data_IF_779783684429
#
_entry.id   IF_779783684429
#
_cell.length_a   1.000
_cell.length_b   1.000
_cell.length_c   1.000
_cell.angle_alpha   90.00
_cell.angle_beta   90.00
_cell.angle_gamma   90.00
#
_symmetry.space_group_name_H-M   'P 1'
#
loop_
_entity.id
_entity.type
_entity.pdbx_description
1 polymer ?
#
# COMPACT_ATOMS: atom_id res chain seq x y z
N UNK A 1 -12.99 -26.47 -21.61
CA UNK A 1 -13.41 -25.95 -20.40
C UNK A 1 -12.13 -26.06 -19.49
N UNK A 2 -11.86 -24.64 -19.74
CA UNK A 2 -10.22 -23.96 -19.10
C UNK A 2 -10.82 -23.65 -17.50
N UNK A 3 -10.66 -24.41 -16.71
CA UNK A 3 -10.77 -23.87 -15.06
C UNK A 3 -9.84 -22.75 -14.76
N UNK A 4 -10.28 -21.16 -14.73
CA UNK A 4 -9.20 -20.92 -14.56
C UNK A 4 -9.27 -20.77 -12.71
N UNK A 5 -7.43 -21.13 -12.29
CA UNK A 5 -7.04 -21.29 -11.25
C UNK A 5 -6.59 -19.87 -10.87
N UNK A 6 -7.38 -18.93 -10.22
CA UNK A 6 -6.91 -17.70 -9.12
C UNK A 6 -5.63 -18.22 -7.77
N UNK A 7 -4.80 -18.26 -7.97
CA UNK A 7 -4.11 -17.92 -6.66
C UNK A 7 -4.43 -16.90 -6.31
N UNK A 8 -4.95 -16.88 -4.73
CA UNK A 8 -5.18 -15.61 -3.78
C UNK A 8 -4.18 -15.66 -2.85
N UNK A 9 -3.13 -14.56 -2.94
CA UNK A 9 -2.05 -14.30 -1.85
C UNK A 9 -2.58 -14.23 -0.62
N UNK A 10 -2.31 -14.63 0.34
CA UNK A 10 -2.49 -14.87 1.54
C UNK A 10 -1.94 -13.67 2.32
N UNK A 11 -2.61 -12.33 2.40
CA UNK A 11 -1.80 -11.25 2.57
C UNK A 11 -2.26 -11.31 4.69
N UNK A 12 -1.04 -11.31 5.26
CA UNK A 12 -0.82 -11.17 6.74
C UNK A 12 -1.31 -9.96 7.46
N UNK A 13 -0.73 -9.34 6.67
CA UNK A 13 -1.12 -7.43 7.19
C UNK A 13 -0.04 -6.96 6.77
N UNK A 14 0.00 -5.56 7.08
CA UNK A 14 1.06 -4.16 7.34
C UNK A 14 1.91 -4.80 8.83
N UNK A 15 3.01 -4.37 8.32
CA UNK A 15 3.87 -4.20 9.74
C UNK A 15 4.85 -2.80 9.69
N UNK A 16 5.26 -2.27 11.31
CA UNK A 16 6.06 -1.21 11.22
C UNK A 16 7.48 -1.22 10.17
N UNK A 17 6.96 0.27 10.29
CA UNK A 17 6.81 1.31 11.17
C UNK A 17 5.05 1.90 10.76
N UNK A 18 4.14 0.83 9.61
CA UNK A 18 3.05 1.45 9.45
C UNK A 18 2.26 0.56 10.37
N UNK A 19 0.81 0.60 10.59
CA UNK A 19 -0.38 0.48 11.42
C UNK A 19 -1.67 -0.18 10.44
N UNK A 20 -1.90 -1.22 10.59
CA UNK A 20 -3.12 -1.68 9.84
C UNK A 20 -4.57 -0.66 9.82
N UNK A 21 -5.23 -0.93 9.52
CA UNK A 21 -6.37 0.22 9.69
C UNK A 21 -7.33 -0.58 10.57
N UNK A 22 -8.13 -0.21 11.41
CA UNK A 22 -8.25 1.36 11.21
C UNK A 22 -7.16 2.95 11.84
N UNK A 23 -6.42 2.09 11.68
CA UNK A 23 -5.42 3.04 12.38
C UNK A 23 -4.60 4.03 11.18
N UNK A 24 -4.78 5.46 12.03
CA UNK A 24 -3.94 6.74 10.44
C UNK A 24 -2.59 6.69 11.38
N UNK A 25 -2.04 6.22 10.32
CA UNK A 25 -0.91 6.61 9.98
C UNK A 25 0.05 8.10 10.03
N UNK A 26 0.77 8.48 10.73
CA UNK A 26 1.43 10.23 10.82
C UNK A 26 2.95 10.10 10.07
N UNK A 27 2.83 10.66 9.46
CA UNK A 27 4.10 10.77 8.36
C UNK A 27 4.60 12.03 7.92
N UNK A 28 5.89 12.40 7.77
CA UNK A 28 6.49 13.54 7.05
C UNK A 28 6.10 13.58 5.56
N UNK A 29 5.57 14.80 5.15
CA UNK A 29 5.37 14.88 3.96
C UNK A 29 6.56 14.80 3.02
N UNK A 30 6.91 14.41 2.12
CA UNK A 30 8.05 14.30 1.37
C UNK A 30 9.19 13.31 1.65
N UNK A 31 8.97 12.56 2.70
CA UNK A 31 9.90 11.55 3.05
C UNK A 31 9.71 10.67 2.90
N UNK A 32 10.34 9.01 2.71
CA UNK A 32 10.34 7.70 2.29
C UNK A 32 9.76 6.92 3.53
N UNK A 33 8.58 6.13 2.92
CA UNK A 33 7.67 5.45 3.81
C UNK A 33 8.61 4.06 3.95
N UNK A 34 8.72 3.14 4.67
CA UNK A 34 8.79 2.12 4.30
C UNK A 34 7.36 1.05 4.60
N UNK A 35 7.09 0.37 3.32
CA UNK A 35 5.67 -0.31 3.60
C UNK A 35 5.76 -1.58 3.64
N UNK A 36 5.97 -2.49 5.01
CA UNK A 36 6.69 -3.95 5.18
C UNK A 36 4.85 -4.49 5.13
N UNK A 37 4.95 -5.51 4.30
CA UNK A 37 4.34 -6.63 4.51
C UNK A 37 4.12 -8.30 4.23
N UNK A 38 3.41 -9.20 4.49
CA UNK A 38 3.37 -10.64 3.67
C UNK A 38 2.51 -11.28 3.37
N UNK A 39 3.16 -11.88 2.04
CA UNK A 39 1.93 -12.61 1.73
C UNK A 39 2.19 -13.98 1.92
N UNK A 40 2.54 -14.49 2.66
CA UNK A 40 3.13 -15.92 3.51
C UNK A 40 3.96 -16.71 2.98
N UNK A 41 4.95 -15.81 2.29
CA UNK A 41 5.93 -16.49 1.35
C UNK A 41 6.16 -15.19 0.29
N UNK A 42 7.91 -15.70 -0.57
CA UNK A 42 7.87 -15.32 -1.67
C UNK A 42 6.93 -15.24 -2.89
N UNK A 43 6.45 -14.39 -3.32
CA UNK A 43 5.60 -14.38 -4.44
C UNK A 43 6.54 -13.70 -5.95
N UNK A 44 7.56 -13.57 -5.15
CA UNK A 44 8.70 -12.85 -6.58
C UNK A 44 7.97 -11.48 -6.34
N UNK A 45 8.88 -10.35 -7.11
CA UNK A 45 8.74 -9.15 -6.96
C UNK A 45 8.01 -8.81 -7.87
N UNK A 46 6.66 -9.02 -8.97
CA UNK A 46 6.04 -8.74 -9.90
C UNK A 46 4.63 -8.79 -9.11
N UNK A 47 4.15 -8.14 -7.89
CA UNK A 47 3.46 -8.71 -7.34
C UNK A 47 2.21 -7.50 -7.24
N UNK A 48 2.39 -6.24 -7.60
CA UNK A 48 1.73 -5.41 -7.90
C UNK A 48 0.35 -5.44 -9.09
N UNK A 49 -0.16 -5.05 -9.44
CA UNK A 49 -1.59 -4.84 -10.49
C UNK A 49 -0.65 -3.45 -11.24
N UNK A 50 -0.86 -3.51 -12.29
CA UNK A 50 -0.49 -2.64 -13.23
C UNK A 50 -1.54 -1.59 -12.46
N UNK A 51 -0.06 0.02 -13.47
CA UNK A 51 -0.92 1.05 -12.39
C UNK A 51 -1.27 1.48 -10.60
N UNK A 52 -0.47 0.17 -10.02
CA UNK A 52 -0.09 0.25 -8.21
C UNK A 52 1.07 0.06 -8.16
N UNK A 53 1.49 0.17 -6.65
CA UNK A 53 0.28 0.94 -5.70
C UNK A 53 0.16 2.31 -6.24
N UNK A 54 -1.18 3.06 -5.16
CA UNK A 54 -1.50 4.38 -5.74
C UNK A 54 -1.96 4.81 -3.99
N UNK A 55 -1.81 6.35 -4.70
CA UNK A 55 -2.51 6.83 -3.36
C UNK A 55 -3.29 7.96 -3.96
N UNK A 56 -4.35 9.00 -2.81
CA UNK A 56 -4.97 9.48 -3.18
C UNK A 56 -5.46 10.37 -1.78
N UNK A 57 -5.73 11.76 -1.93
CA UNK A 57 -6.36 12.32 -1.08
C UNK A 57 -7.58 12.12 -0.88
N UNK A 58 -7.56 12.00 0.59
CA UNK A 58 -9.06 11.66 1.38
C UNK A 58 -9.34 12.91 2.40
N UNK A 59 -10.53 12.79 3.08
CA UNK A 59 -10.76 13.62 4.35
C UNK A 59 -10.38 13.27 5.55
N UNK A 60 -9.91 13.75 6.52
CA UNK A 60 -8.83 13.91 7.56
C UNK A 60 -10.13 12.97 8.77
N UNK A 61 -11.08 13.31 8.37
CA UNK A 61 -12.21 12.78 9.44
C UNK A 61 -11.82 11.40 9.14
N UNK A 62 -12.29 10.63 10.67
CA UNK A 62 -12.33 9.11 10.79
C UNK A 62 -13.61 8.65 10.53
N UNK A 63 -14.17 9.41 9.93
CA UNK A 63 -15.58 8.97 9.32
C UNK A 63 -15.41 8.71 7.22
N UNK A 64 -14.92 9.21 6.67
CA UNK A 64 -14.54 9.47 5.96
C UNK A 64 -14.66 7.77 5.10
N UNK A 65 -15.62 7.53 4.84
CA UNK A 65 -15.95 6.03 3.61
C UNK A 65 -14.92 6.35 2.33
N UNK A 66 -13.97 5.12 2.25
CA UNK A 66 -13.44 5.04 1.47
C UNK A 66 -14.00 4.89 -0.43
N UNK A 67 -15.07 5.73 -0.15
CA UNK A 67 -16.21 5.76 -1.49
C UNK A 67 -15.43 6.75 -2.31
N UNK A 68 -15.04 7.79 -1.95
CA UNK A 68 -14.95 9.16 -2.77
C UNK A 68 -13.00 8.83 -3.26
N UNK A 69 -13.15 7.90 -4.32
CA UNK A 69 -11.19 8.11 -4.57
C UNK A 69 -11.29 8.50 -6.03
N UNK A 70 -10.18 9.55 -6.00
CA UNK A 70 -10.12 10.83 -7.14
C UNK A 70 -8.15 9.62 -7.17
N UNK A 71 -8.14 9.45 -7.98
CA UNK A 71 -7.06 8.60 -8.48
C UNK A 71 -6.08 9.42 -8.92
N UNK A 72 -4.57 9.60 -8.34
CA UNK A 72 -3.49 9.71 -8.70
C UNK A 72 -2.41 9.03 -8.65
N UNK A 73 -1.49 9.55 -9.95
CA UNK A 73 -0.13 8.77 -10.19
C UNK A 73 0.14 7.71 -9.89
N UNK A 74 0.48 7.03 -10.66
CA UNK A 74 1.64 5.77 -10.32
C UNK A 74 2.87 5.47 -9.80
N UNK A 75 3.12 5.40 -8.82
CA UNK A 75 4.56 4.74 -8.43
C UNK A 75 5.04 3.48 -8.90
N UNK A 76 5.85 3.98 -10.02
CA UNK A 76 6.79 3.02 -10.91
C UNK A 76 7.36 1.57 -9.77
N UNK A 77 7.05 0.16 -9.70
CA UNK A 77 7.09 -0.49 -8.91
C UNK A 77 8.53 -1.05 -8.41
N UNK A 78 9.41 -0.17 -8.94
CA UNK A 78 11.03 0.30 -8.78
C UNK A 78 11.26 0.54 -7.51
N UNK A 79 11.39 -0.89 -6.54
CA UNK A 79 11.64 -0.72 -4.80
C UNK A 79 10.99 -1.48 -4.10
N UNK A 80 10.43 -2.67 -4.33
CA UNK A 80 10.08 -3.63 -3.63
C UNK A 80 11.27 -4.70 -3.75
N UNK A 81 11.51 -5.25 -2.36
CA UNK A 81 12.57 -6.03 -1.75
C UNK A 81 11.84 -7.16 -1.19
N UNK A 82 12.12 -8.46 -0.87
CA UNK A 82 11.85 -9.11 -0.20
C UNK A 82 12.83 -9.77 0.71
N UNK A 83 12.94 -10.41 1.87
CA UNK A 83 13.15 -10.40 3.26
C UNK A 83 12.78 -11.95 3.32
N UNK A 84 13.74 -12.76 3.47
CA UNK A 84 13.23 -14.28 4.11
C UNK A 84 13.00 -14.75 5.10
N UNK A 85 13.61 -14.19 5.89
CA UNK A 85 14.30 -14.43 7.16
C UNK A 85 12.80 -13.75 7.90
N UNK A 86 12.52 -12.45 7.64
CA UNK A 86 11.21 -12.16 8.18
C UNK A 86 9.64 -12.69 7.54
N UNK A 87 9.86 -12.94 6.47
CA UNK A 87 8.80 -13.03 5.44
C UNK A 87 8.08 -12.07 5.15
N UNK A 88 8.78 -11.20 4.74
CA UNK A 88 8.40 -9.25 4.54
C UNK A 88 8.87 -9.08 3.10
N UNK A 89 8.16 -8.21 2.75
CA UNK A 89 7.83 -7.65 1.34
C UNK A 89 8.70 -6.51 2.21
N UNK A 90 9.24 -5.42 1.25
CA UNK A 90 9.54 -4.37 1.91
C UNK A 90 9.55 -3.36 0.55
N UNK A 91 8.51 -2.18 0.38
CA UNK A 91 8.16 -1.62 -0.32
C UNK A 91 8.75 -0.08 0.09
N UNK A 92 9.58 0.85 -0.54
CA UNK A 92 9.71 2.27 0.13
C UNK A 92 9.09 3.30 -0.84
N UNK A 93 7.92 3.83 -0.60
CA UNK A 93 7.53 4.69 -0.76
C UNK A 93 7.32 6.07 -0.72
N UNK A 94 8.31 6.61 -1.65
CA UNK A 94 8.29 7.91 -1.91
C UNK A 94 7.17 9.22 -1.90
N UNK A 95 6.96 10.18 -0.91
CA UNK A 95 6.14 10.89 -0.67
C UNK A 95 6.47 12.31 -1.41
N UNK A 96 5.06 13.31 -1.74
CA UNK A 96 5.38 14.28 -2.17
C UNK A 96 5.26 15.22 -0.77
N UNK A 97 6.23 16.64 -0.79
CA UNK A 97 6.38 17.42 -0.05
C UNK A 97 4.84 18.32 -0.05
N UNK A 98 4.24 18.31 -1.43
CA UNK A 98 3.38 19.29 -1.24
C UNK A 98 1.54 18.76 -0.41
N UNK A 99 1.95 17.16 -0.12
CA UNK A 99 1.35 16.56 1.07
C UNK A 99 0.80 16.94 2.18
N UNK A 100 1.62 18.05 2.44
CA UNK A 100 1.81 18.33 4.01
C UNK A 100 -0.14 18.87 4.53
N UNK A 101 0.06 18.60 5.72
CA UNK A 101 -1.71 18.70 6.14
C UNK A 101 -2.73 18.11 5.25
N UNK A 102 -2.50 17.43 4.18
CA UNK A 102 -3.49 16.06 3.53
C UNK A 102 -3.77 14.97 4.74
N UNK A 103 -5.17 14.20 4.60
CA UNK A 103 -5.01 12.52 4.55
C UNK A 103 -5.10 11.92 2.89
N UNK A 104 -4.24 10.89 3.06
CA UNK A 104 -4.15 10.23 2.27
C UNK A 104 -4.77 8.77 2.41
N UNK A 105 -5.44 7.74 1.30
CA UNK A 105 -5.40 6.94 1.26
C UNK A 105 -4.43 5.72 0.55
N UNK A 106 -3.69 5.31 0.74
CA UNK A 106 -2.19 4.01 -0.07
C UNK A 106 -3.07 2.99 0.05
N UNK A 107 -3.27 2.40 -1.14
CA UNK A 107 -3.36 1.28 -1.66
C UNK A 107 -2.58 0.22 -2.57
N UNK A 108 -2.53 -0.93 -1.56
CA UNK A 108 -1.73 -1.86 -2.89
C UNK A 108 -2.65 -2.45 -3.33
N UNK A 109 -2.77 -2.77 -4.57
CA UNK A 109 -3.49 -4.05 -5.00
C UNK A 109 -2.39 -5.29 -5.97
N UNK A 110 -2.28 -5.99 -5.88
CA UNK A 110 -2.18 -7.63 -6.20
C UNK A 110 -2.48 -7.95 -7.56
N UNK A 111 -1.45 -8.93 -8.16
CA UNK A 111 -2.11 -9.16 -9.40
C UNK A 111 -2.81 -10.06 -9.54
N UNK A 112 -3.21 -10.63 -7.87
CA UNK A 112 -4.15 -11.57 -8.09
C UNK A 112 -6.07 -10.76 -7.75
N UNK A 113 -5.64 -9.71 -8.05
CA UNK A 113 -6.91 -8.66 -7.71
C UNK A 113 -6.99 -8.01 -6.04
N UNK A 114 -6.57 -8.87 -5.36
CA UNK A 114 -6.74 -8.36 -3.91
C UNK A 114 -6.53 -6.70 -3.47
N UNK A 115 -6.66 -6.29 -2.97
CA UNK A 115 -6.99 -4.78 -2.51
C UNK A 115 -6.35 -4.73 -0.88
N UNK A 116 -5.42 -4.15 -0.21
CA UNK A 116 -5.07 -3.39 0.83
C UNK A 116 -4.87 -2.20 1.01
N UNK A 117 -5.31 -1.97 2.46
CA UNK A 117 -5.45 -0.01 2.68
C UNK A 117 -4.22 0.50 3.67
N UNK A 118 -4.00 1.25 3.25
CA UNK A 118 -3.23 2.00 4.62
C UNK A 118 -3.54 3.90 4.66
N UNK A 119 -4.54 4.23 5.66
CA UNK A 119 -4.73 5.64 6.16
C UNK A 119 -3.37 6.27 6.45
N UNK A 120 -3.26 7.51 6.02
CA UNK A 120 -2.16 8.30 6.02
C UNK A 120 -2.56 9.85 6.55
N UNK A 121 -2.06 10.51 7.67
CA UNK A 121 -1.74 12.06 7.64
C UNK A 121 -0.45 12.13 7.82
N UNK A 122 -0.87 13.60 6.34
CA UNK A 122 0.42 14.18 6.07
C UNK A 122 1.14 15.24 7.53
N UNK A 123 1.98 15.66 7.90
CA UNK A 123 2.45 16.70 8.49
C UNK A 123 3.52 17.28 8.57
#
# INVERSE_FOLDING_TARGET
NTAVHSVIFNFIGFFSPVDNLPMVNTVKAGSSVPIKFSLSGDQGLSIFAISYPRSQAVTCDSSASLNDVETALNPGSSGLTYDLLTDQYNFVWKTNKAWAGTCRLFTIRLVDGTEHYLLFKFK
#
